data_IF_351984151795
#
_entry.id   IF_351984151795
#
_cell.length_a   1.000
_cell.length_b   1.000
_cell.length_c   1.000
_cell.angle_alpha   90.00
_cell.angle_beta   90.00
_cell.angle_gamma   90.00
#
_symmetry.space_group_name_H-M   'P 1'
#
loop_
_entity.id
_entity.type
_entity.pdbx_description
1 polymer ?
#
# COMPACT_ATOMS: atom_id res chain seq x y z
N UNK A 1 -78.36 -8.17 -10.51
CA UNK A 1 -78.41 -9.30 -10.82
C UNK A 1 -77.29 -10.41 -11.01
N UNK A 2 -76.55 -11.10 -10.44
CA UNK A 2 -77.05 -11.53 -9.52
C UNK A 2 -75.96 -12.78 -9.39
N UNK A 3 -75.67 -13.45 -8.16
CA UNK A 3 -75.57 -14.29 -7.39
C UNK A 3 -74.69 -15.79 -8.22
N UNK A 4 -73.24 -15.86 -6.70
CA UNK A 4 -73.47 -17.09 -6.32
C UNK A 4 -72.82 -18.28 -7.22
N UNK A 5 -71.85 -19.20 -6.77
CA UNK A 5 -71.70 -19.92 -5.60
C UNK A 5 -70.55 -20.63 -5.67
N UNK A 6 -69.60 -20.65 -4.35
CA UNK A 6 -69.24 -21.30 -3.71
C UNK A 6 -68.27 -22.91 -4.07
N UNK A 7 -67.50 -23.17 -3.78
CA UNK A 7 -66.56 -24.76 -3.27
C UNK A 7 -65.96 -24.71 -2.72
N UNK A 8 -65.48 -24.83 -1.40
CA UNK A 8 -64.71 -24.97 -0.48
C UNK A 8 -64.07 -26.25 -0.89
N UNK A 9 -62.53 -26.75 -0.90
CA UNK A 9 -61.99 -27.87 -1.01
C UNK A 9 -60.69 -27.93 0.17
N UNK A 10 -60.98 -28.07 1.22
CA UNK A 10 -59.75 -28.25 2.30
C UNK A 10 -58.99 -29.42 1.91
N UNK A 11 -57.53 -28.76 1.56
CA UNK A 11 -56.33 -30.06 1.09
C UNK A 11 -55.49 -29.40 2.39
N UNK A 12 -55.26 -30.70 3.53
CA UNK A 12 -54.29 -30.34 3.93
C UNK A 12 -53.44 -31.26 3.60
N UNK A 13 -52.38 -30.39 3.26
CA UNK A 13 -50.87 -31.08 2.93
C UNK A 13 -50.27 -30.69 4.15
N UNK A 14 -49.06 -31.91 4.54
CA UNK A 14 -48.25 -31.59 5.62
C UNK A 14 -47.02 -30.72 5.52
N UNK A 15 -47.13 -30.10 6.62
CA UNK A 15 -45.55 -29.42 6.74
C UNK A 15 -44.34 -30.54 6.82
N UNK A 16 -43.85 -30.43 5.18
CA UNK A 16 -42.05 -31.31 5.77
C UNK A 16 -41.38 -30.14 6.21
N UNK A 17 -40.85 -30.06 6.97
CA UNK A 17 -39.53 -29.36 7.34
C UNK A 17 -38.07 -29.77 6.95
N UNK A 18 -38.05 -29.65 5.26
CA UNK A 18 -36.81 -29.82 4.82
C UNK A 18 -35.88 -28.89 4.95
N UNK A 19 -34.60 -29.18 6.03
CA UNK A 19 -33.61 -28.24 6.35
C UNK A 19 -33.19 -28.50 5.24
N UNK A 20 -33.30 -27.51 3.94
CA UNK A 20 -31.75 -27.08 2.92
C UNK A 20 -30.82 -27.20 3.75
N UNK A 21 -29.26 -27.53 3.32
CA UNK A 21 -28.07 -27.01 3.90
C UNK A 21 -28.02 -25.79 3.38
N UNK A 22 -27.89 -24.56 4.37
CA UNK A 22 -26.98 -23.91 3.79
C UNK A 22 -26.00 -24.50 3.19
N UNK A 23 -25.09 -24.38 1.99
CA UNK A 23 -24.34 -23.90 1.43
C UNK A 23 -24.14 -22.86 1.33
N UNK A 24 -23.40 -22.69 2.48
CA UNK A 24 -22.18 -21.88 3.00
C UNK A 24 -21.10 -21.37 1.44
N UNK A 25 -21.76 -20.71 0.95
CA UNK A 25 -20.50 -19.74 -0.58
C UNK A 25 -19.72 -19.40 0.01
N UNK A 26 -18.21 -20.18 0.06
CA UNK A 26 -17.22 -20.20 0.07
C UNK A 26 -17.40 -18.82 -1.02
N UNK A 27 -17.35 -17.68 -0.67
CA UNK A 27 -16.90 -16.79 -1.25
C UNK A 27 -15.40 -16.33 -1.49
N UNK A 28 -15.36 -17.12 -3.03
CA UNK A 28 -13.55 -16.83 -3.07
C UNK A 28 -13.41 -15.24 -3.28
N UNK A 29 -12.58 -14.81 -2.16
CA UNK A 29 -12.28 -13.29 -2.12
C UNK A 29 -11.25 -13.29 -3.07
N UNK A 30 -11.67 -12.74 -4.25
CA UNK A 30 -10.29 -12.47 -5.87
C UNK A 30 -9.15 -12.33 -4.84
N UNK A 31 -8.07 -12.61 -5.20
CA UNK A 31 -6.82 -12.50 -4.81
C UNK A 31 -6.41 -11.04 -4.63
N UNK A 32 -6.08 -10.25 -3.77
CA UNK A 32 -5.53 -8.92 -3.93
C UNK A 32 -4.54 -8.76 -5.38
N UNK A 33 -5.23 -7.48 -6.03
CA UNK A 33 -4.14 -7.08 -6.90
C UNK A 33 -2.51 -6.70 -6.24
N UNK A 34 -1.32 -7.55 -6.93
CA UNK A 34 -0.14 -7.51 -6.49
C UNK A 34 0.55 -6.07 -7.33
N UNK A 35 0.96 -5.07 -5.94
CA UNK A 35 1.23 -3.98 -6.18
C UNK A 35 2.82 -3.94 -6.48
N UNK A 36 3.60 -3.23 -7.28
CA UNK A 36 5.54 -2.77 -7.35
C UNK A 36 5.41 -1.45 -7.06
N UNK A 37 6.47 -1.36 -5.95
CA UNK A 37 7.18 0.18 -5.91
C UNK A 37 8.56 -0.04 -7.13
N UNK A 38 8.33 1.23 -7.55
CA UNK A 38 8.89 1.15 -8.87
C UNK A 38 10.52 1.59 -8.72
N UNK A 39 10.83 1.80 -7.25
CA UNK A 39 12.09 2.47 -6.55
C UNK A 39 12.46 0.92 -7.04
N UNK A 40 12.00 -0.20 -6.82
CA UNK A 40 13.22 -1.45 -7.53
C UNK A 40 13.63 -1.30 -8.49
N UNK A 41 13.03 -0.81 -9.31
CA UNK A 41 13.34 -0.70 -11.03
C UNK A 41 14.04 0.70 -11.26
N UNK A 42 14.64 1.74 -10.72
CA UNK A 42 14.73 3.52 -10.46
C UNK A 42 15.78 3.59 -11.19
N UNK A 43 16.87 2.78 -11.76
CA UNK A 43 17.57 2.75 -13.10
C UNK A 43 17.43 2.70 -13.82
N UNK A 44 16.60 1.62 -14.22
CA UNK A 44 15.56 1.20 -15.36
C UNK A 44 14.61 2.86 -16.08
N UNK A 45 14.23 2.66 -14.57
CA UNK A 45 12.95 4.08 -15.01
C UNK A 45 13.83 5.77 -15.67
N UNK A 46 14.94 5.49 -14.95
CA UNK A 46 15.61 6.47 -15.43
C UNK A 46 16.05 6.92 -16.69
N UNK A 47 16.21 5.57 -17.08
CA UNK A 47 16.96 5.09 -19.04
C UNK A 47 15.31 4.88 -19.80
N UNK A 48 14.37 4.14 -19.68
CA UNK A 48 13.37 4.21 -20.51
C UNK A 48 12.11 3.92 -19.71
N UNK A 49 11.31 4.71 -19.07
CA UNK A 49 10.14 4.61 -18.69
C UNK A 49 9.13 3.48 -19.21
N UNK A 50 9.16 3.78 -19.89
CA UNK A 50 8.00 2.97 -21.04
C UNK A 50 8.22 1.64 -21.44
N UNK A 51 9.53 1.37 -21.74
CA UNK A 51 10.18 -0.02 -21.74
C UNK A 51 9.88 -0.65 -20.63
N UNK A 52 10.47 -0.59 -19.55
CA UNK A 52 10.26 -0.75 -17.82
C UNK A 52 9.23 -1.04 -17.82
N UNK A 53 8.18 -0.20 -17.50
CA UNK A 53 6.63 -0.36 -17.54
C UNK A 53 5.98 -1.13 -18.29
N UNK A 54 6.56 -1.66 -19.75
CA UNK A 54 6.29 -2.78 -20.66
C UNK A 54 6.66 -4.04 -19.91
N UNK A 55 7.49 -4.37 -18.97
CA UNK A 55 8.07 -5.51 -18.39
C UNK A 55 7.48 -5.61 -17.03
N UNK A 56 6.87 -4.67 -16.50
CA UNK A 56 6.18 -4.29 -15.01
C UNK A 56 4.82 -5.34 -15.62
N UNK A 57 4.36 -4.85 -16.55
CA UNK A 57 3.08 -5.36 -16.89
C UNK A 57 2.63 -6.71 -17.57
N UNK A 58 4.21 -6.96 -18.30
CA UNK A 58 4.73 -8.43 -18.61
C UNK A 58 4.73 -9.33 -17.35
N UNK A 59 5.21 -9.07 -16.39
CA UNK A 59 5.26 -9.59 -15.51
C UNK A 59 3.73 -10.40 -14.61
N UNK A 60 2.69 -9.45 -14.92
CA UNK A 60 1.70 -9.72 -14.19
C UNK A 60 0.89 -8.44 -13.07
N UNK A 61 2.22 -7.11 -12.67
CA UNK A 61 1.58 -6.75 -12.37
C UNK A 61 0.11 -5.97 -12.25
N UNK A 62 -0.37 -4.86 -11.53
CA UNK A 62 -1.33 -4.49 -11.79
C UNK A 62 -1.32 -3.29 -10.76
N UNK A 63 -0.60 -3.09 -9.61
CA UNK A 63 -0.85 -1.54 -9.32
C UNK A 63 0.49 -1.10 -9.07
N UNK A 64 0.62 -0.19 -9.43
CA UNK A 64 1.99 0.19 -8.94
C UNK A 64 2.18 1.86 -8.13
N UNK A 65 3.13 1.67 -7.18
CA UNK A 65 3.51 2.62 -6.66
C UNK A 65 4.86 3.65 -6.84
N UNK A 66 4.82 4.46 -7.25
CA UNK A 66 5.69 5.52 -7.97
C UNK A 66 7.28 5.82 -6.57
N UNK A 67 7.96 6.53 -7.08
CA UNK A 67 8.91 6.96 -6.53
C UNK A 67 9.91 7.50 -7.55
N UNK A 68 9.68 8.41 -8.46
CA UNK A 68 10.26 9.59 -9.32
C UNK A 68 9.77 10.86 -9.60
N UNK A 69 8.84 11.15 -8.54
CA UNK A 69 8.64 12.66 -8.93
C UNK A 69 9.85 13.65 -8.65
N UNK A 70 9.87 14.59 -9.30
CA UNK A 70 10.62 15.75 -9.15
C UNK A 70 10.64 16.85 -10.09
N UNK A 71 10.33 18.06 -9.07
CA UNK A 71 10.09 19.28 -10.10
C UNK A 71 8.69 19.42 -10.50
N UNK A 72 7.62 18.68 -10.67
CA UNK A 72 6.25 18.31 -10.85
C UNK A 72 6.45 17.29 -12.40
N UNK A 73 7.48 16.44 -12.14
CA UNK A 73 7.28 15.29 -13.72
C UNK A 73 7.43 14.06 -12.73
N UNK A 74 7.42 13.36 -13.21
CA UNK A 74 7.43 11.83 -13.11
C UNK A 74 8.37 11.08 -13.97
N UNK A 75 9.46 10.90 -13.47
CA UNK A 75 10.17 9.79 -14.11
C UNK A 75 11.17 10.55 -15.38
N UNK A 76 10.64 12.11 -15.38
CA UNK A 76 11.02 12.56 -16.44
C UNK A 76 10.08 13.38 -17.62
N UNK A 77 9.10 12.40 -17.14
CA UNK A 77 7.87 12.79 -18.30
C UNK A 77 6.84 13.58 -17.49
N UNK A 78 6.03 14.38 -18.63
CA UNK A 78 4.49 15.10 -17.83
C UNK A 78 3.51 14.11 -16.97
N UNK A 79 3.42 14.52 -15.86
CA UNK A 79 2.57 13.35 -15.09
C UNK A 79 1.09 12.66 -15.91
N UNK A 80 0.29 13.59 -17.06
CA UNK A 80 -0.57 12.94 -17.78
C UNK A 80 -0.21 12.16 -18.40
N UNK A 81 0.86 12.11 -19.12
CA UNK A 81 1.76 11.09 -20.02
C UNK A 81 2.01 10.47 -19.73
N UNK A 82 2.81 9.97 -17.97
CA UNK A 82 3.23 9.11 -17.40
C UNK A 82 1.75 8.10 -17.14
N UNK A 83 0.89 8.95 -17.08
CA UNK A 83 -0.30 8.40 -16.62
C UNK A 83 -1.09 7.51 -17.46
N UNK A 84 -1.04 7.78 -18.61
CA UNK A 84 -1.11 7.41 -19.98
C UNK A 84 -0.89 6.31 -20.23
N UNK A 85 0.42 6.46 -19.89
CA UNK A 85 1.49 5.43 -20.53
C UNK A 85 1.08 3.82 -19.21
N UNK A 86 0.84 4.42 -18.00
CA UNK A 86 0.47 3.11 -17.42
C UNK A 86 -1.07 2.24 -17.17
N UNK A 87 -1.71 3.14 -17.85
CA UNK A 87 -3.89 2.86 -18.05
C UNK A 87 -3.20 1.94 -19.32
N UNK A 88 -2.84 2.53 -20.41
CA UNK A 88 -2.60 1.68 -21.28
C UNK A 88 -1.86 0.43 -21.39
N UNK A 89 -0.94 0.18 -20.59
CA UNK A 89 -0.79 -1.03 -19.73
C UNK A 89 -1.64 -1.84 -19.25
N UNK A 90 -2.77 -1.35 -18.63
CA UNK A 90 -3.46 -2.17 -17.88
C UNK A 90 -3.31 -2.48 -16.44
N UNK A 91 -2.42 -1.16 -15.96
CA UNK A 91 -2.21 -1.11 -14.59
C UNK A 91 -2.71 0.41 -14.22
N UNK A 92 -2.81 0.22 -12.32
CA UNK A 92 -2.66 1.55 -12.09
C UNK A 92 -1.93 2.46 -10.97
N UNK A 93 -1.77 3.63 -11.01
CA UNK A 93 -1.11 4.49 -10.12
C UNK A 93 -1.73 4.32 -8.70
N UNK A 94 -1.41 3.87 -7.72
CA UNK A 94 -2.36 3.78 -6.61
C UNK A 94 -1.48 4.77 -5.64
N UNK A 95 -0.35 4.43 -5.52
CA UNK A 95 0.10 5.85 -4.59
C UNK A 95 1.95 5.79 -5.07
N UNK A 96 2.28 7.21 -3.99
CA UNK A 96 3.54 7.76 -4.70
C UNK A 96 4.17 8.33 -3.47
N UNK A 97 5.52 8.32 -3.73
CA UNK A 97 6.61 8.86 -2.55
C UNK A 97 6.71 10.79 -3.22
N UNK A 98 6.73 11.23 -2.41
CA UNK A 98 6.80 12.77 -2.26
C UNK A 98 7.53 13.68 -1.45
N UNK A 99 8.91 13.95 -1.60
CA UNK A 99 9.98 14.47 -0.81
C UNK A 99 9.36 15.18 0.65
N UNK A 100 9.56 14.99 1.65
CA UNK A 100 9.44 16.17 2.24
C UNK A 100 9.72 17.59 1.82
N UNK A 101 10.39 17.36 0.94
CA UNK A 101 10.84 18.74 0.45
C UNK A 101 10.15 19.52 -0.22
N UNK A 102 8.88 18.33 -0.90
CA UNK A 102 8.12 18.67 -1.93
C UNK A 102 6.91 19.21 -1.27
N UNK A 103 6.91 17.90 -0.16
CA UNK A 103 5.31 18.64 0.30
C UNK A 103 5.56 19.79 1.10
N UNK A 104 6.82 20.34 1.41
CA UNK A 104 6.72 21.90 2.18
C UNK A 104 6.13 22.87 0.83
N UNK A 105 7.20 22.73 0.17
CA UNK A 105 7.88 23.99 -0.71
C UNK A 105 7.28 24.17 -2.19
N UNK A 106 6.52 22.37 -2.63
CA UNK A 106 5.94 22.49 -3.79
C UNK A 106 4.36 21.84 -3.84
N UNK A 107 3.89 21.81 -2.99
CA UNK A 107 2.47 21.74 -2.55
C UNK A 107 1.84 21.59 -3.83
N UNK A 108 1.48 23.15 -4.26
CA UNK A 108 0.37 22.99 -5.51
C UNK A 108 0.70 22.26 -6.40
N UNK A 109 2.09 22.08 -6.84
CA UNK A 109 2.56 21.03 -7.53
C UNK A 109 2.02 19.80 -7.86
N UNK A 110 2.33 19.05 -6.15
CA UNK A 110 1.71 17.97 -6.09
C UNK A 110 0.83 17.75 -6.25
N UNK A 111 -0.35 18.63 -6.15
CA UNK A 111 -1.87 18.49 -5.80
C UNK A 111 -1.94 18.59 -7.50
N UNK A 112 -1.48 19.20 -8.43
CA UNK A 112 -1.65 19.07 -9.81
C UNK A 112 -0.96 17.45 -10.49
N UNK A 113 -0.44 17.48 -10.12
CA UNK A 113 -0.04 15.75 -10.39
C UNK A 113 -0.89 14.80 -9.78
N UNK A 114 -1.37 14.77 -8.47
CA UNK A 114 -2.47 14.09 -8.05
C UNK A 114 -3.78 14.06 -9.01
N UNK A 115 -4.10 15.56 -9.48
CA UNK A 115 -6.11 15.69 -9.90
C UNK A 115 -5.09 14.94 -11.68
N UNK A 116 -3.55 15.03 -12.31
CA UNK A 116 -3.92 14.74 -13.79
C UNK A 116 -3.52 12.82 -13.77
N UNK A 117 -3.17 12.31 -12.32
CA UNK A 117 -2.97 10.84 -12.43
C UNK A 117 -3.74 10.15 -11.35
N UNK A 118 -4.89 10.90 -11.31
CA UNK A 118 -5.93 9.73 -10.51
C UNK A 118 -5.42 9.30 -8.75
N UNK A 119 -3.75 9.25 -8.74
CA UNK A 119 -3.39 8.65 -7.50
C UNK A 119 -3.75 8.87 -6.14
N UNK A 120 -4.44 7.54 -5.24
CA UNK A 120 -4.84 7.75 -3.98
C UNK A 120 -3.91 8.09 -3.22
N UNK A 121 -2.95 7.50 -2.61
CA UNK A 121 -2.17 8.08 -1.81
C UNK A 121 -0.52 9.13 -2.07
N UNK A 122 -0.80 9.69 -0.98
CA UNK A 122 0.83 10.28 -1.50
C UNK A 122 1.36 10.19 0.36
N UNK A 123 2.73 9.53 -0.10
CA UNK A 123 3.79 8.78 0.59
C UNK A 123 4.61 9.87 1.02
N UNK A 124 5.04 10.20 2.05
CA UNK A 124 6.44 10.97 2.72
C UNK A 124 7.46 9.33 2.93
N UNK A 125 8.03 9.34 2.23
CA UNK A 125 9.18 8.20 1.98
C UNK A 125 10.27 8.03 2.85
N UNK A 126 11.11 9.16 3.43
CA UNK A 126 12.25 9.33 3.76
C UNK A 126 12.56 10.53 4.38
N UNK A 127 13.31 10.31 5.58
CA UNK A 127 13.94 11.56 6.20
C UNK A 127 15.36 11.30 5.63
N UNK A 128 16.44 12.70 5.37
CA UNK A 128 17.38 12.36 5.36
C UNK A 128 18.11 12.38 6.93
N UNK A 129 19.57 11.92 6.76
CA UNK A 129 19.82 11.68 7.99
C UNK A 129 20.11 13.04 9.13
N UNK A 130 20.18 14.30 8.98
CA UNK A 130 20.25 15.44 8.94
C UNK A 130 18.92 15.82 9.79
N UNK A 131 17.84 15.06 8.85
CA UNK A 131 16.17 15.52 9.56
C UNK A 131 15.83 14.59 10.80
N UNK A 132 16.23 13.88 11.03
CA UNK A 132 16.19 12.24 11.97
C UNK A 132 16.66 13.14 13.21
N UNK A 133 15.79 14.19 13.75
CA UNK A 133 15.66 14.53 15.20
C UNK A 133 14.37 15.04 15.49
N UNK A 134 13.98 15.09 16.96
CA UNK A 134 12.73 15.17 17.55
C UNK A 134 12.10 16.80 17.06
N UNK A 135 12.83 17.34 16.70
CA UNK A 135 11.83 18.83 15.53
C UNK A 135 11.64 18.92 14.55
N UNK A 136 12.37 18.35 13.99
CA UNK A 136 12.00 17.82 12.43
C UNK A 136 10.81 16.54 13.11
N UNK A 137 10.95 15.72 13.38
CA UNK A 137 9.74 14.57 13.70
C UNK A 137 8.39 15.50 13.98
N UNK A 138 8.45 16.65 15.00
CA UNK A 138 7.18 16.92 14.98
C UNK A 138 6.95 17.95 14.14
N UNK A 139 7.65 18.56 13.01
CA UNK A 139 7.37 19.44 12.17
C UNK A 139 6.64 18.55 11.04
N UNK A 140 7.26 17.61 10.71
CA UNK A 140 6.95 16.83 10.08
C UNK A 140 5.61 16.03 10.31
N UNK A 141 4.85 15.88 11.51
CA UNK A 141 3.67 15.02 12.16
C UNK A 141 2.87 16.95 11.68
N UNK A 142 3.19 18.05 12.28
CA UNK A 142 2.24 19.03 11.75
C UNK A 142 2.11 18.97 10.03
N UNK A 143 2.94 18.76 9.53
CA UNK A 143 3.10 18.85 8.10
C UNK A 143 1.87 17.72 7.62
N UNK A 144 1.80 16.47 7.56
CA UNK A 144 1.53 15.20 7.47
C UNK A 144 -0.32 15.64 7.75
N UNK A 145 -0.40 16.16 8.96
CA UNK A 145 -1.87 16.27 9.25
C UNK A 145 -2.59 17.69 8.87
N UNK A 146 -2.12 18.36 8.17
CA UNK A 146 -2.19 19.60 7.46
C UNK A 146 -2.52 18.96 5.98
N UNK A 147 -1.62 18.29 5.34
CA UNK A 147 -1.59 17.88 3.95
C UNK A 147 -2.92 16.67 4.01
N UNK A 148 -3.09 15.81 5.11
CA UNK A 148 -4.11 14.99 4.92
C UNK A 148 -5.00 15.43 5.18
N UNK A 149 -5.10 16.74 6.13
CA UNK A 149 -6.45 17.01 5.96
C UNK A 149 -7.04 17.89 4.78
N UNK A 150 -6.19 18.40 3.86
CA UNK A 150 -6.73 19.13 2.78
C UNK A 150 -6.96 17.80 1.74
N UNK A 151 -5.76 16.80 1.82
CA UNK A 151 -6.31 15.23 0.52
C UNK A 151 -7.32 14.58 0.73
N UNK A 152 -8.29 14.63 2.47
CA UNK A 152 -9.45 14.04 2.72
C UNK A 152 -10.42 14.73 1.71
N UNK A 153 -10.48 16.48 1.75
CA UNK A 153 -11.06 16.76 1.00
C UNK A 153 -11.09 16.12 -0.56
N UNK A 154 -10.19 15.92 -1.27
CA UNK A 154 -10.00 15.29 -2.37
C UNK A 154 -10.15 13.86 -2.54
N UNK A 155 -10.51 13.03 -1.05
CA UNK A 155 -10.85 11.92 -1.70
C UNK A 155 -9.42 11.10 -1.77
N UNK A 156 -8.63 11.78 -1.43
CA UNK A 156 -7.21 10.91 -0.96
C UNK A 156 -6.63 11.08 0.25
N UNK A 157 -5.39 10.51 0.76
CA UNK A 157 -4.88 9.86 2.18
C UNK A 157 -3.65 10.40 1.77
N UNK A 158 -3.19 10.78 3.14
CA UNK A 158 -2.02 11.25 3.18
C UNK A 158 -1.03 10.09 4.23
N UNK A 159 0.34 9.30 3.82
CA UNK A 159 0.84 8.26 4.50
C UNK A 159 2.35 8.34 4.80
N UNK A 160 2.79 8.11 5.60
CA UNK A 160 4.33 7.86 6.04
C UNK A 160 4.60 6.56 6.09
N UNK A 161 5.98 6.60 5.26
CA UNK A 161 6.58 5.28 5.59
C UNK A 161 8.00 5.43 6.54
N UNK A 162 7.94 3.82 6.91
CA UNK A 162 9.06 3.39 7.38
C UNK A 162 10.28 2.51 6.98
N UNK A 163 10.97 3.42 7.52
CA UNK A 163 12.68 2.57 7.65
C UNK A 163 12.89 2.11 8.95
N UNK A 164 13.94 1.79 9.18
CA UNK A 164 14.63 1.13 10.37
C UNK A 164 14.66 2.18 11.98
N UNK A 165 15.14 3.78 11.35
CA UNK A 165 15.71 4.53 12.08
C UNK A 165 14.72 4.94 12.48
N UNK A 166 13.04 5.06 12.23
CA UNK A 166 12.09 5.48 13.81
C UNK A 166 11.95 4.67 14.52
N UNK A 167 12.56 3.45 14.51
CA UNK A 167 12.37 2.30 15.21
C UNK A 167 14.02 2.64 16.48
N UNK A 168 14.67 3.47 16.24
CA UNK A 168 15.52 4.23 17.44
C UNK A 168 15.10 5.13 18.48
N UNK A 169 15.44 4.93 19.21
CA UNK A 169 15.23 6.36 20.10
C UNK A 169 16.46 7.30 20.47
N UNK A 170 15.52 8.38 20.05
CA UNK A 170 16.02 9.56 20.37
C UNK A 170 15.58 10.17 21.45
N UNK A 171 16.57 10.34 22.62
CA UNK A 171 16.28 10.85 23.96
C UNK A 171 15.47 10.37 24.88
N UNK A 172 15.18 9.13 24.27
CA UNK A 172 13.89 8.43 25.18
C UNK A 172 12.88 7.91 24.65
N UNK A 173 12.81 8.67 23.14
CA UNK A 173 11.44 8.88 22.45
C UNK A 173 11.87 8.06 20.95
N UNK A 174 10.69 6.84 20.74
CA UNK A 174 10.95 6.46 19.85
C UNK A 174 9.83 7.28 18.43
N UNK A 175 10.89 7.31 17.58
CA UNK A 175 10.01 8.31 16.12
C UNK A 175 8.82 7.46 15.95
N UNK A 176 8.49 6.30 15.22
CA UNK A 176 7.75 5.33 14.96
C UNK A 176 6.76 5.71 15.92
N UNK A 177 6.61 5.57 17.48
CA UNK A 177 5.58 5.37 18.02
C UNK A 177 5.06 6.72 18.24
N UNK A 178 5.79 7.48 17.87
CA UNK A 178 5.40 9.43 18.36
C UNK A 178 3.88 9.45 17.11
N UNK A 179 5.13 9.61 16.07
CA UNK A 179 4.31 9.65 14.19
C UNK A 179 2.70 8.86 14.51
N UNK A 180 2.70 7.35 15.11
CA UNK A 180 1.45 6.53 15.40
C UNK A 180 0.42 7.36 16.48
N UNK A 181 1.16 7.92 17.12
CA UNK A 181 0.68 8.67 18.21
C UNK A 181 0.16 10.11 18.27
N UNK A 182 0.88 11.19 17.30
CA UNK A 182 0.68 12.55 17.48
C UNK A 182 -0.14 12.73 15.96
N UNK A 183 -0.23 11.42 14.87
CA UNK A 183 -0.61 12.55 13.64
C UNK A 183 -2.29 11.64 14.07
N UNK A 184 -2.97 12.80 13.47
CA UNK A 184 -4.58 12.06 13.25
C UNK A 184 -4.77 11.00 12.86
N UNK A 185 -5.23 9.81 12.81
CA UNK A 185 -5.95 9.24 12.33
C UNK A 185 -6.85 8.65 11.49
N UNK A 186 -7.81 10.23 11.12
CA UNK A 186 -8.50 9.87 10.47
C UNK A 186 -8.04 10.92 9.17
N UNK A 187 -6.95 11.44 8.52
CA UNK A 187 -6.08 11.98 7.87
C UNK A 187 -4.48 11.64 7.37
N UNK A 188 -4.41 10.93 8.25
CA UNK A 188 -2.97 10.10 8.06
C UNK A 188 -2.38 8.73 8.33
N UNK A 189 -2.60 8.00 7.25
CA UNK A 189 -2.22 6.56 7.22
C UNK A 189 -0.48 5.95 7.26
N UNK A 190 -0.15 4.78 7.46
CA UNK A 190 1.12 4.71 7.57
C UNK A 190 1.24 3.52 6.30
N UNK A 191 2.81 3.71 5.31
CA UNK A 191 2.71 2.54 4.49
C UNK A 191 3.64 1.82 5.68
N UNK A 192 3.51 0.55 5.89
CA UNK A 192 4.84 -0.27 6.96
C UNK A 192 5.63 -0.82 6.03
N UNK A 193 6.89 -0.64 6.11
CA UNK A 193 7.90 -1.61 5.55
C UNK A 193 8.08 -2.81 6.34
N UNK A 194 7.90 -4.25 5.89
CA UNK A 194 7.50 -5.10 6.89
C UNK A 194 9.07 -5.47 6.94
N UNK A 195 10.52 -5.27 6.04
CA UNK A 195 11.88 -5.44 6.16
C UNK A 195 13.00 -4.83 6.98
N UNK A 196 12.06 -3.53 6.85
CA UNK A 196 12.39 -2.05 7.89
C UNK A 196 12.28 -2.40 9.50
N UNK A 197 11.17 -2.53 9.61
CA UNK A 197 10.11 -3.18 10.62
C UNK A 197 10.84 -4.61 11.08
N UNK A 198 11.25 -5.29 10.68
CA UNK A 198 11.88 -6.88 11.14
C UNK A 198 13.37 -6.19 11.48
N UNK A 199 14.19 -5.70 10.31
CA UNK A 199 15.65 -5.27 10.44
C UNK A 199 15.74 -4.52 11.61
N UNK A 200 15.23 -3.70 12.47
CA UNK A 200 14.54 -2.64 13.52
C UNK A 200 14.34 -3.76 14.80
N UNK A 201 13.97 -4.92 14.84
CA UNK A 201 13.69 -6.10 15.84
C UNK A 201 12.27 -5.63 16.09
N UNK A 202 11.65 -4.87 15.04
CA UNK A 202 10.22 -4.99 15.78
C UNK A 202 9.33 -5.69 15.23
N UNK A 203 8.01 -5.89 15.86
CA UNK A 203 7.12 -6.61 15.04
C UNK A 203 6.27 -6.07 14.33
N UNK A 204 5.83 -6.28 13.30
CA UNK A 204 4.53 -5.88 12.62
C UNK A 204 3.20 -6.37 13.38
N UNK A 205 3.16 -7.57 13.72
CA UNK A 205 1.87 -7.75 14.38
C UNK A 205 1.48 -7.35 15.73
N UNK A 206 2.65 -6.91 16.49
CA UNK A 206 2.46 -6.04 17.82
C UNK A 206 2.01 -4.89 17.11
N UNK A 207 2.52 -4.07 16.20
CA UNK A 207 1.95 -2.96 15.48
C UNK A 207 0.65 -2.70 15.73
N UNK A 208 0.36 -4.05 14.37
CA UNK A 208 -1.14 -4.09 14.12
C UNK A 208 -2.34 -4.19 14.93
N UNK A 209 -1.80 -4.86 16.10
CA UNK A 209 -2.60 -5.20 17.56
C UNK A 209 -2.78 -3.37 18.34
N UNK A 210 -1.54 -3.12 17.90
CA UNK A 210 -1.65 -1.68 18.95
C UNK A 210 -2.46 -0.65 18.53
N UNK A 211 -1.90 -0.63 17.49
CA UNK A 211 -3.06 0.48 15.96
C UNK A 211 -3.56 0.36 14.69
N UNK A 212 -4.57 -0.55 15.19
CA UNK A 212 -5.54 -1.01 14.42
C UNK A 212 -5.97 -0.12 13.41
N UNK A 213 -6.15 -0.61 12.09
CA UNK A 213 -6.58 0.32 11.16
C UNK A 213 -5.93 1.58 10.62
N UNK A 214 -4.39 1.27 10.92
CA UNK A 214 -3.17 2.44 10.55
C UNK A 214 -2.07 2.03 9.56
N UNK A 215 -2.35 1.03 9.18
CA UNK A 215 -1.80 0.39 8.11
C UNK A 215 -1.98 0.24 6.73
N UNK A 216 -2.63 0.71 5.84
CA UNK A 216 -3.58 1.04 4.71
C UNK A 216 -2.92 0.62 3.32
N UNK A 217 -1.19 1.05 3.50
CA UNK A 217 -0.34 1.02 2.91
C UNK A 217 0.74 -0.51 3.45
N UNK A 218 1.44 -1.61 2.33
CA UNK A 218 2.73 -2.66 3.05
C UNK A 218 3.73 -2.30 2.07
N UNK A 219 4.37 -2.28 2.25
CA UNK A 219 5.80 -2.64 1.20
C UNK A 219 6.61 -4.18 2.20
N UNK A 220 6.65 -5.16 0.86
CA UNK A 220 6.30 -6.21 1.18
C UNK A 220 8.00 -6.28 0.33
N UNK A 221 8.67 -6.06 1.50
CA UNK A 221 10.19 -6.66 1.10
C UNK A 221 10.49 -7.79 2.16
N UNK A 222 11.67 -8.91 1.49
CA UNK A 222 12.11 -9.78 2.34
C UNK A 222 13.32 -9.94 2.28
N UNK A 223 14.36 -10.59 3.57
CA UNK A 223 15.03 -10.94 4.36
C UNK A 223 16.01 -11.99 4.54
N UNK A 224 17.31 -12.08 4.07
CA UNK A 224 17.49 -13.15 3.97
C UNK A 224 18.79 -13.32 5.81
N UNK A 225 18.71 -14.63 5.99
CA UNK A 225 19.61 -14.74 6.99
C UNK A 225 20.83 -14.27 7.88
N UNK A 226 21.52 -12.93 6.65
CA UNK A 226 22.60 -12.34 7.22
C UNK A 226 22.02 -10.66 6.65
N UNK A 227 20.40 -10.23 7.02
CA UNK A 227 19.90 -9.20 6.99
C UNK A 227 19.93 -8.48 6.15
N UNK A 228 19.97 -9.20 4.76
CA UNK A 228 20.30 -8.39 3.40
C UNK A 228 18.82 -8.39 2.82
N UNK A 229 18.59 -7.76 1.99
CA UNK A 229 17.68 -8.06 1.11
C UNK A 229 17.95 -8.84 0.15
N UNK A 230 16.22 -9.38 -0.03
CA UNK A 230 16.48 -11.00 -1.33
C UNK A 230 15.19 -10.99 -1.63
N UNK A 231 14.57 -11.53 -2.49
CA UNK A 231 13.47 -11.83 -3.14
C UNK A 231 12.13 -12.33 -2.67
N UNK A 232 10.94 -11.81 -2.25
CA UNK A 232 9.97 -12.28 -1.44
C UNK A 232 10.18 -13.77 -1.61
N UNK A 233 9.73 -14.37 -0.24
CA UNK A 233 9.76 -15.35 -0.08
C UNK A 233 11.02 -16.31 -0.33
N UNK A 234 11.69 -16.07 -0.49
CA UNK A 234 13.25 -16.67 -0.32
C UNK A 234 13.86 -16.25 0.84
N UNK A 235 13.31 -15.21 1.54
CA UNK A 235 14.12 -14.89 2.93
C UNK A 235 13.49 -15.00 4.18
N UNK A 236 13.19 -15.09 5.85
CA UNK A 236 13.08 -15.49 6.79
C UNK A 236 11.51 -15.00 6.98
N UNK A 237 11.15 -13.37 6.68
CA UNK A 237 9.83 -12.72 6.60
C UNK A 237 8.67 -13.84 6.36
N UNK A 238 7.81 -14.33 7.82
CA UNK A 238 7.14 -15.26 7.58
C UNK A 238 5.37 -14.31 7.13
N UNK A 239 5.65 -14.02 5.99
CA UNK A 239 4.66 -13.42 5.10
C UNK A 239 2.91 -13.52 5.68
N UNK A 240 3.22 -14.94 5.26
CA UNK A 240 1.43 -15.65 5.65
C UNK A 240 0.80 -15.12 7.11
N UNK A 241 1.66 -15.53 7.96
CA UNK A 241 1.33 -14.67 9.37
C UNK A 241 1.15 -13.29 9.53
N UNK A 242 1.63 -12.24 8.56
CA UNK A 242 1.72 -11.13 8.39
C UNK A 242 0.36 -11.06 7.61
N UNK A 243 0.09 -11.20 6.35
CA UNK A 243 -1.45 -11.24 5.60
C UNK A 243 -2.28 -11.65 6.22
N UNK A 244 -2.12 -12.68 6.85
CA UNK A 244 -3.77 -13.02 8.16
C UNK A 244 -3.91 -11.96 9.05
N UNK A 245 -3.35 -11.30 9.07
CA UNK A 245 -3.42 -9.83 9.82
C UNK A 245 -4.04 -8.37 8.97
N UNK A 246 -4.35 -8.69 8.28
CA UNK A 246 -4.09 -7.44 7.47
C UNK A 246 -5.44 -6.78 7.54
N UNK A 247 -6.75 -7.14 7.38
CA UNK A 247 -7.97 -6.91 8.31
C UNK A 247 -7.21 -6.12 9.75
N UNK A 248 -6.77 -6.40 10.66
CA UNK A 248 -6.38 -5.95 11.83
C UNK A 248 -5.68 -4.63 11.23
N UNK A 249 -4.68 -4.52 10.38
CA UNK A 249 -3.83 -3.64 10.26
C UNK A 249 -4.79 -2.37 9.03
N UNK A 250 -5.84 -2.90 8.75
CA UNK A 250 -6.86 -2.00 7.66
C UNK A 250 -5.86 -1.86 6.28
N UNK A 251 -5.56 -2.93 6.14
CA UNK A 251 -4.36 -3.23 4.83
C UNK A 251 -5.52 -2.63 3.38
N UNK A 252 -4.84 -1.87 2.57
CA UNK A 252 -5.80 -1.81 1.35
C UNK A 252 -4.79 -2.46 0.11
N UNK A 253 -3.49 -1.85 0.05
CA UNK A 253 -2.53 -2.09 -1.42
C UNK A 253 -1.54 -2.71 -0.44
N UNK A 254 -0.87 -3.38 -1.24
CA UNK A 254 1.07 -3.64 -0.92
C UNK A 254 1.43 -3.80 -2.39
N UNK A 255 2.83 -3.37 -2.02
CA UNK A 255 4.12 -3.47 -2.99
C UNK A 255 5.42 -3.76 -2.72
N UNK A 256 5.25 -5.11 -3.60
CA UNK A 256 6.40 -5.56 -3.95
C UNK A 256 8.25 -4.71 -3.62
N UNK A 257 8.63 -4.52 -2.97
CA UNK A 257 9.98 -3.75 -3.17
C UNK A 257 11.07 -4.86 -2.80
N UNK A 258 12.46 -4.14 -3.96
CA UNK A 258 13.78 -4.41 -3.18
C UNK A 258 14.83 -3.18 -3.52
N UNK A 259 14.78 -3.16 -2.29
CA UNK A 259 16.36 -1.70 -2.63
C UNK A 259 16.98 -2.26 -3.13
N UNK A 260 17.67 -3.17 -3.13
CA UNK A 260 19.29 -3.44 -3.75
C UNK A 260 18.61 -5.08 -4.64
N UNK A 261 19.49 -4.55 -5.67
CA UNK A 261 19.27 -6.17 -6.55
C UNK A 261 20.35 -6.37 -7.43
N UNK A 262 21.02 -7.49 -7.45
CA UNK A 262 21.64 -7.40 -9.01
C UNK A 262 21.06 -7.45 -10.20
N UNK A 263 20.26 -8.36 -10.59
CA UNK A 263 19.17 -8.21 -11.55
C UNK A 263 17.78 -7.83 -11.40
N UNK A 264 17.45 -6.50 -11.35
CA UNK A 264 16.01 -5.87 -10.35
C UNK A 264 14.86 -6.81 -11.60
N UNK A 265 14.91 -6.63 -12.68
CA UNK A 265 13.73 -7.30 -13.58
C UNK A 265 13.50 -8.75 -13.34
N UNK A 266 14.76 -9.99 -13.02
CA UNK A 266 14.79 -11.26 -12.57
C UNK A 266 14.33 -10.89 -11.34
N UNK A 267 14.59 -10.45 -10.46
CA UNK A 267 13.92 -9.65 -8.78
C UNK A 267 12.25 -9.68 -8.77
N UNK A 268 11.91 -8.71 -9.53
CA UNK A 268 10.84 -8.64 -9.43
C UNK A 268 9.62 -9.61 -9.52
N UNK A 269 10.12 -10.40 -11.19
CA UNK A 269 9.53 -11.62 -11.49
C UNK A 269 9.45 -12.47 -10.55
N UNK A 270 10.42 -13.07 -9.87
CA UNK A 270 10.82 -13.49 -8.85
C UNK A 270 9.68 -13.51 -7.43
N UNK A 271 9.57 -12.61 -7.35
CA UNK A 271 8.79 -11.92 -5.96
C UNK A 271 7.70 -12.45 -6.03
N UNK A 272 7.11 -11.89 -7.46
CA UNK A 272 5.65 -11.97 -7.91
C UNK A 272 5.39 -13.23 -8.11
N UNK A 273 6.01 -14.10 -8.95
CA UNK A 273 5.46 -15.68 -8.63
C UNK A 273 5.63 -16.35 -7.20
N UNK A 274 6.26 -15.60 -6.23
CA UNK A 274 6.40 -16.56 -5.00
C UNK A 274 6.09 -15.88 -3.93
N UNK A 275 5.19 -14.55 -4.05
CA UNK A 275 3.98 -14.13 -3.53
C UNK A 275 2.89 -14.26 -3.80
N UNK A 276 2.27 -15.16 -5.26
CA UNK A 276 1.47 -15.65 -5.46
C UNK A 276 1.11 -16.75 -5.18
N UNK A 277 1.94 -17.79 -4.63
CA UNK A 277 2.22 -18.99 -4.29
C UNK A 277 2.09 -19.01 -2.36
N UNK A 278 2.22 -18.01 -1.97
CA UNK A 278 1.72 -17.56 -0.85
C UNK A 278 0.84 -16.95 -0.44
N UNK A 279 0.06 -16.24 -1.28
CA UNK A 279 -1.25 -15.80 -1.23
C UNK A 279 -2.39 -16.57 -2.36
#
# INVERSE_FOLDING_TARGET
>A
MDKRSFLKTTLTAAMGLGTLPLLSRCEFKAKPNTGLQLYTLRDLMSVNPRKTLEYVAKVGYKELETAGYSEGKMYGLDPFEFYGIVTDLGMKMVSGHISFKDLKSDWGRVLQMLEDTGQKYVVLPHLEENERNLEVYYEVIELLNERGAELRQLDKVMAYHNHAFEFESIGGIVPMELLLKETDAEVVDFELDLYWTVKAGASALNLFKKYKNRFSLWHVKDMNLAGDFTEVGNGVINFQEIFDQSQVAGMQHFFIEQDQSVDPEKSIATSFKNLQDLL
#
